data_IF_593158245510
#
_entry.id   IF_593158245510
#
_cell.length_a   1.000
_cell.length_b   1.000
_cell.length_c   1.000
_cell.angle_alpha   90.00
_cell.angle_beta   90.00
_cell.angle_gamma   90.00
#
_symmetry.space_group_name_H-M   'P 1'
#
loop_
_entity.id
_entity.type
_entity.pdbx_description
1 polymer ?
#
# COMPACT_ATOMS: atom_id res chain seq x y z
N UNK A 1 -0.34 36.87 -25.68
CA UNK A 1 -0.64 35.22 -25.93
C UNK A 1 -0.01 34.16 -26.34
N UNK A 2 1.41 34.67 -27.27
CA UNK A 2 2.37 33.76 -27.05
C UNK A 2 3.16 33.21 -26.04
N UNK A 3 3.94 34.15 -25.56
CA UNK A 3 4.53 33.50 -23.94
C UNK A 3 3.63 32.50 -23.20
N UNK A 4 2.68 32.97 -23.00
CA UNK A 4 1.44 32.02 -22.35
C UNK A 4 0.80 30.41 -22.57
N UNK A 5 1.23 30.88 -24.15
CA UNK A 5 0.64 29.10 -24.53
C UNK A 5 2.13 28.40 -24.32
N UNK A 6 3.39 29.29 -24.72
CA UNK A 6 4.72 28.28 -24.22
C UNK A 6 4.54 28.10 -22.96
N UNK A 7 4.61 28.73 -21.88
CA UNK A 7 4.49 28.73 -20.45
C UNK A 7 3.68 27.70 -19.86
N UNK A 8 2.46 27.33 -20.47
CA UNK A 8 1.18 26.31 -20.14
C UNK A 8 1.87 24.91 -20.87
N UNK A 9 2.65 24.64 -22.27
CA UNK A 9 3.31 23.81 -22.55
C UNK A 9 4.13 23.17 -21.87
N UNK A 10 5.42 23.93 -21.68
CA UNK A 10 6.78 23.51 -20.29
C UNK A 10 5.60 23.51 -19.06
N UNK A 11 4.78 24.02 -18.72
CA UNK A 11 4.27 23.86 -17.04
C UNK A 11 3.43 22.54 -17.95
N UNK A 12 3.10 21.93 -18.54
CA UNK A 12 2.28 21.06 -19.03
C UNK A 12 3.47 19.81 -18.77
N UNK A 13 4.64 20.33 -19.40
CA UNK A 13 5.74 18.89 -19.65
C UNK A 13 6.12 18.81 -18.36
N UNK A 14 6.52 19.70 -17.50
CA UNK A 14 6.63 19.33 -16.28
C UNK A 14 6.41 19.06 -15.21
N UNK A 15 4.73 18.62 -15.32
CA UNK A 15 3.57 18.38 -14.62
C UNK A 15 3.83 16.53 -14.88
N UNK A 16 3.66 16.44 -16.30
CA UNK A 16 3.75 15.19 -16.55
C UNK A 16 5.14 13.96 -16.14
N UNK A 17 5.79 14.43 -15.94
CA UNK A 17 7.32 14.33 -14.79
C UNK A 17 7.45 13.45 -13.92
N UNK A 18 6.40 14.29 -13.03
CA UNK A 18 6.75 14.05 -11.59
C UNK A 18 5.32 13.18 -10.69
N UNK A 19 4.70 12.29 -12.11
CA UNK A 19 3.44 11.30 -10.87
C UNK A 19 4.44 9.63 -10.53
N UNK A 20 5.00 10.23 -9.37
CA UNK A 20 5.43 9.16 -8.69
C UNK A 20 4.59 8.05 -8.17
N UNK A 21 4.59 6.77 -9.18
CA UNK A 21 3.64 6.04 -8.67
C UNK A 21 3.57 5.34 -6.83
N UNK A 22 1.83 5.05 -6.79
CA UNK A 22 1.47 5.32 -5.28
C UNK A 22 0.85 3.68 -5.30
N UNK A 23 1.20 3.08 -4.13
CA UNK A 23 0.67 1.58 -4.18
C UNK A 23 0.74 1.00 -2.99
N UNK A 24 0.14 -0.10 -2.20
CA UNK A 24 -0.30 -0.85 -1.36
C UNK A 24 0.02 -2.22 -1.94
N UNK A 25 0.94 -2.98 -1.44
CA UNK A 25 0.84 -3.96 -1.32
C UNK A 25 1.25 -5.02 0.22
N UNK A 26 -0.17 -5.97 0.02
CA UNK A 26 0.08 -6.70 1.48
C UNK A 26 0.59 -8.47 1.17
N UNK A 27 1.19 -8.73 2.27
CA UNK A 27 1.47 -10.37 1.93
C UNK A 27 1.42 -11.21 2.77
N UNK A 28 0.99 -12.15 2.56
CA UNK A 28 0.13 -12.96 3.64
C UNK A 28 1.78 -14.00 3.61
N UNK A 29 2.98 -14.06 4.70
CA UNK A 29 3.92 -14.85 4.99
C UNK A 29 3.94 -15.41 6.41
N UNK A 30 2.14 -15.50 7.00
CA UNK A 30 2.02 -16.63 8.12
C UNK A 30 2.56 -17.81 7.77
N UNK A 31 2.72 -18.63 9.06
CA UNK A 31 2.79 -20.54 8.53
C UNK A 31 1.73 -21.11 8.70
N UNK A 32 2.17 -22.38 8.29
CA UNK A 32 1.01 -23.59 8.86
C UNK A 32 -0.15 -22.99 7.96
N UNK A 33 0.01 -22.62 6.41
CA UNK A 33 -1.12 -22.68 5.69
C UNK A 33 -2.39 -21.36 5.85
N UNK A 34 -1.91 -20.56 7.09
CA UNK A 34 -2.56 -19.40 7.12
C UNK A 34 -3.69 -18.60 6.53
N UNK A 35 -5.18 -18.24 5.98
CA UNK A 35 -5.13 -17.50 5.54
C UNK A 35 -5.07 -16.10 6.14
N UNK A 36 -5.07 -15.14 5.36
CA UNK A 36 -5.01 -13.46 5.72
C UNK A 36 -6.63 -12.66 5.44
N UNK A 37 -6.93 -11.95 5.95
CA UNK A 37 -8.30 -11.71 5.57
C UNK A 37 -7.59 -9.73 5.93
N UNK A 38 -7.79 -9.56 4.37
CA UNK A 38 -7.75 -7.85 4.70
C UNK A 38 -9.22 -7.22 4.26
N UNK A 39 -8.88 -5.52 4.51
CA UNK A 39 -9.90 -4.92 3.79
C UNK A 39 -8.99 -3.22 4.22
N UNK A 40 -9.16 -2.14 3.03
CA UNK A 40 -8.70 -0.97 3.24
C UNK A 40 -9.86 -0.33 2.47
N UNK A 41 -9.53 1.01 3.30
CA UNK A 41 -10.89 2.20 2.70
C UNK A 41 -9.86 3.80 2.86
N UNK A 42 -10.24 4.45 1.76
CA UNK A 42 -9.55 6.01 1.87
C UNK A 42 -11.15 6.50 1.46
N UNK A 43 -11.57 6.64 2.38
CA UNK A 43 -13.09 7.72 2.04
C UNK A 43 -14.00 6.78 1.85
N UNK A 44 -14.20 6.83 0.06
CA UNK A 44 -15.37 6.04 -0.29
C UNK A 44 -14.80 4.91 -1.07
N UNK A 45 -13.13 5.05 -1.07
CA UNK A 45 -12.60 3.82 -1.99
C UNK A 45 -12.51 2.58 -1.04
N UNK A 46 -12.67 1.57 -1.46
CA UNK A 46 -12.61 0.55 -0.73
C UNK A 46 -11.89 -0.91 -1.51
N UNK A 47 -10.50 -0.95 -0.55
CA UNK A 47 -9.77 -2.40 -1.58
C UNK A 47 -10.50 -3.59 -0.53
N UNK A 48 -10.45 -4.44 -1.06
CA UNK A 48 -11.31 -5.86 -0.19
C UNK A 48 -12.53 -5.77 -0.55
N UNK A 49 -13.60 -6.83 0.94
CA UNK A 49 -12.49 -7.31 1.35
C UNK A 49 -12.12 -8.51 0.36
N UNK A 50 -10.68 -9.03 1.02
CA UNK A 50 -9.44 -10.32 -0.10
C UNK A 50 -9.74 -11.30 1.51
N UNK A 51 -9.57 -12.61 0.90
CA UNK A 51 -8.65 -13.48 1.99
C UNK A 51 -7.61 -13.93 1.04
N UNK A 52 -6.21 -13.67 1.30
CA UNK A 52 -4.82 -13.74 1.22
C UNK A 52 -4.40 -15.12 1.43
N UNK A 53 -4.52 -16.32 0.60
CA UNK A 53 -4.15 -17.41 0.97
C UNK A 53 -2.78 -17.35 1.29
N UNK A 54 -1.63 -18.43 1.88
CA UNK A 54 -0.65 -18.34 2.50
C UNK A 54 0.27 -18.51 1.39
N UNK A 55 1.46 -17.32 1.24
CA UNK A 55 2.25 -17.04 0.61
C UNK A 55 2.12 -16.07 -0.89
N UNK A 56 0.47 -15.63 -0.42
CA UNK A 56 -0.20 -14.62 -1.55
C UNK A 56 -0.33 -13.33 -1.32
N UNK A 57 -0.28 -12.73 -2.08
CA UNK A 57 -0.59 -11.29 -2.10
C UNK A 57 -1.56 -10.26 -2.73
N UNK A 58 -1.91 -9.02 -2.11
CA UNK A 58 -2.87 -8.59 -2.74
C UNK A 58 -2.15 -6.93 -2.84
N UNK A 59 -2.25 -7.08 -3.88
CA UNK A 59 -1.56 -5.21 -4.41
C UNK A 59 -2.41 -4.40 -5.52
N UNK A 60 -2.63 -3.04 -5.22
CA UNK A 60 -2.84 -2.10 -5.65
C UNK A 60 -2.34 -1.35 -6.05
N UNK A 61 -2.54 -0.27 -7.29
CA UNK A 61 -2.11 0.74 -7.85
C UNK A 61 -2.76 1.69 -8.07
N UNK A 62 -2.03 2.91 -7.50
CA UNK A 62 -3.36 4.02 -7.87
C UNK A 62 -2.59 5.22 -7.54
N UNK A 63 -3.15 6.47 -8.62
CA UNK A 63 -2.74 7.86 -8.30
C UNK A 63 -3.53 8.40 -6.74
N UNK A 64 -2.31 8.99 -6.41
CA UNK A 64 -2.81 9.43 -4.73
C UNK A 64 -3.21 11.19 -5.49
N UNK A 65 -3.70 11.59 -4.71
CA UNK A 65 -3.56 12.79 -5.32
C UNK A 65 -2.76 14.01 -4.93
N UNK A 66 -2.59 15.05 -5.90
CA UNK A 66 -1.20 16.14 -6.10
C UNK A 66 -1.31 16.64 -4.54
N UNK A 67 -2.46 16.68 -3.73
CA UNK A 67 -2.95 17.19 -2.48
C UNK A 67 -2.18 16.70 -1.03
N UNK A 68 -1.75 15.34 -1.70
CA UNK A 68 -1.64 14.37 -0.38
C UNK A 68 -2.26 13.97 0.46
N UNK A 69 -3.60 13.98 0.19
CA UNK A 69 -4.68 14.06 0.71
C UNK A 69 -5.35 12.13 1.06
N UNK A 70 -4.68 11.64 0.12
CA UNK A 70 -5.00 9.79 0.09
C UNK A 70 -4.20 8.89 0.85
N UNK A 71 -5.40 8.97 1.84
CA UNK A 71 -4.62 7.81 2.87
C UNK A 71 -5.73 6.59 2.99
N UNK A 72 -4.86 5.46 2.71
CA UNK A 72 -5.67 4.12 3.00
C UNK A 72 -5.52 3.32 4.65
N UNK A 73 -6.48 2.95 5.41
CA UNK A 73 -6.72 2.49 6.41
C UNK A 73 -6.91 1.23 6.09
N UNK A 74 -5.91 0.27 6.60
CA UNK A 74 -6.19 -1.48 6.30
C UNK A 74 -6.39 -1.89 8.33
N UNK A 75 -6.82 -2.97 7.16
CA UNK A 75 -7.44 -3.75 8.47
C UNK A 75 -7.03 -5.14 8.39
N UNK A 76 -6.29 -5.90 8.92
CA UNK A 76 -5.56 -7.54 8.28
C UNK A 76 -6.33 -8.37 9.56
N UNK A 77 -6.89 -9.31 9.31
CA UNK A 77 -6.84 -10.30 10.77
C UNK A 77 -6.07 -12.11 10.12
N UNK A 78 -6.46 -12.38 11.66
CA UNK A 78 -5.81 -13.51 11.10
C UNK A 78 -5.87 -14.54 12.45
N UNK A 79 -5.52 -15.96 12.18
CA UNK A 79 -6.32 -16.86 13.47
C UNK A 79 -7.45 -17.40 12.91
N UNK A 80 -7.74 -18.34 14.03
CA UNK A 80 -8.89 -19.16 13.66
C UNK A 80 -10.04 -18.30 14.03
N UNK A 81 -10.77 -18.26 13.12
CA UNK A 81 -12.15 -17.66 12.56
C UNK A 81 -11.82 -15.70 12.76
N UNK A 82 -10.42 -15.07 12.62
CA UNK A 82 -10.24 -14.45 12.04
C UNK A 82 -9.96 -13.32 13.76
N UNK A 83 -9.45 -14.10 14.87
CA UNK A 83 -9.32 -13.71 16.30
C UNK A 83 -8.89 -12.40 16.02
N UNK A 84 -7.82 -12.53 15.60
CA UNK A 84 -6.54 -11.51 15.97
C UNK A 84 -6.47 -10.24 14.73
N UNK A 85 -7.07 -9.32 14.83
CA UNK A 85 -7.68 -8.19 14.61
C UNK A 85 -6.34 -6.80 14.33
N UNK A 86 -6.02 -6.28 13.59
CA UNK A 86 -5.23 -4.73 13.49
C UNK A 86 -5.35 -4.34 12.72
N UNK A 87 -5.86 -3.15 12.47
CA UNK A 87 -6.08 -1.86 12.11
C UNK A 87 -5.23 -0.59 11.65
N UNK A 88 -4.24 -1.00 10.71
CA UNK A 88 -3.26 0.96 10.56
C UNK A 88 -3.30 1.17 9.53
N UNK A 89 -2.43 2.79 9.35
CA UNK A 89 -2.66 3.38 7.99
C UNK A 89 -1.63 2.46 7.27
N UNK A 90 -1.98 2.07 6.33
CA UNK A 90 -1.36 1.82 5.49
C UNK A 90 -0.80 2.34 4.29
N UNK A 91 -1.19 3.53 4.19
CA UNK A 91 -0.28 4.45 2.68
C UNK A 91 -1.13 6.07 3.08
N UNK A 92 -0.17 6.77 3.47
CA UNK A 92 0.23 8.11 3.71
C UNK A 92 0.70 9.30 2.33
N UNK A 93 1.19 8.78 2.13
CA UNK A 93 2.52 9.44 1.06
C UNK A 93 2.63 9.17 -0.10
N UNK A 94 3.39 9.66 -0.95
CA UNK A 94 3.67 8.86 -2.29
C UNK A 94 4.87 7.98 -2.26
N UNK A 95 4.85 6.95 -3.10
CA UNK A 95 5.78 6.04 -3.21
C UNK A 95 4.56 4.41 -2.90
N UNK A 96 5.59 3.99 -2.91
CA UNK A 96 5.08 1.76 -2.86
C UNK A 96 5.23 1.52 -1.46
N UNK A 97 3.88 0.93 -0.31
CA UNK A 97 4.44 0.78 0.60
C UNK A 97 3.97 -0.70 0.76
N UNK A 98 4.29 -1.73 0.94
CA UNK A 98 4.92 -3.05 1.45
C UNK A 98 4.50 -3.41 2.40
N UNK A 99 3.50 -4.16 2.59
CA UNK A 99 3.07 -4.60 3.89
C UNK A 99 3.22 -6.31 4.09
N UNK A 100 3.57 -6.61 5.07
CA UNK A 100 3.68 -8.36 5.50
C UNK A 100 3.56 -8.48 6.12
N UNK A 101 2.71 -9.80 6.57
CA UNK A 101 2.11 -10.30 7.54
C UNK A 101 2.37 -11.66 8.16
N UNK A 102 3.13 -11.33 9.39
CA UNK A 102 3.95 -12.49 9.81
C UNK A 102 3.17 -13.26 11.23
N UNK A 103 3.92 -14.03 11.86
CA UNK A 103 3.22 -14.76 13.10
C UNK A 103 3.19 -13.67 14.28
N UNK A 104 4.34 -13.26 14.20
CA UNK A 104 4.82 -12.06 15.60
C UNK A 104 4.14 -10.73 14.94
N UNK A 105 3.61 -10.27 13.94
CA UNK A 105 3.29 -9.10 13.74
C UNK A 105 3.28 -8.47 12.08
N UNK A 106 3.20 -7.77 11.85
CA UNK A 106 3.17 -6.91 10.74
C UNK A 106 3.92 -5.92 10.02
N UNK A 107 4.89 -6.40 9.72
CA UNK A 107 5.80 -5.81 8.59
C UNK A 107 5.58 -4.95 7.58
N UNK A 108 6.86 -3.70 7.97
CA UNK A 108 6.93 -2.32 6.51
C UNK A 108 7.99 -2.32 5.97
N UNK A 109 7.84 -2.12 4.60
CA UNK A 109 8.79 -1.66 4.06
C UNK A 109 8.39 -0.30 3.23
N UNK A 110 9.40 0.29 3.36
CA UNK A 110 8.85 1.50 1.81
C UNK A 110 9.61 0.93 0.72
N UNK A 111 9.39 1.58 -0.52
CA UNK A 111 9.51 1.00 -1.73
C UNK A 111 9.73 2.50 -2.85
N UNK A 112 11.38 3.01 -3.00
CA UNK A 112 11.39 4.07 -3.64
C UNK A 112 11.12 3.46 -5.37
N UNK A 113 11.25 2.68 -6.33
CA UNK A 113 11.26 2.09 -7.46
C UNK A 113 9.91 2.23 -7.91
N UNK A 114 9.81 2.20 -9.10
CA UNK A 114 8.89 2.48 -10.10
C UNK A 114 7.17 1.05 -9.77
N UNK A 115 7.69 -0.01 -9.31
CA UNK A 115 6.92 -1.38 -8.96
C UNK A 115 7.74 -1.82 -7.43
N UNK A 116 6.42 -3.20 -7.49
CA UNK A 116 6.97 -3.64 -6.33
C UNK A 116 7.89 -4.70 -6.47
N UNK A 117 8.85 -4.97 -5.69
CA UNK A 117 9.95 -6.57 -6.09
C UNK A 117 9.81 -7.18 -4.61
N UNK A 118 10.38 -8.37 -4.77
CA UNK A 118 10.26 -9.69 -3.60
C UNK A 118 11.45 -9.23 -2.55
N UNK A 119 12.45 -8.05 -2.69
CA UNK A 119 13.26 -8.35 -1.59
C UNK A 119 12.98 -8.25 0.19
N UNK A 120 14.23 -7.61 0.87
CA UNK A 120 13.31 -7.57 1.99
C UNK A 120 13.87 -6.44 2.72
N UNK A 121 15.12 -5.77 1.88
CA UNK A 121 16.00 -4.70 2.42
C UNK A 121 14.98 -3.52 3.36
N UNK A 122 15.85 -3.34 4.08
CA UNK A 122 14.72 -2.29 5.37
C UNK A 122 13.16 -2.50 5.64
N UNK A 123 12.94 -3.92 5.56
CA UNK A 123 11.57 -4.47 6.00
C UNK A 123 11.75 -4.67 7.41
N UNK A 124 10.79 -3.89 8.61
CA UNK A 124 11.02 -3.76 9.42
C UNK A 124 9.31 -4.07 10.35
N UNK A 125 9.07 -4.61 11.70
CA UNK A 125 8.25 -4.82 12.26
C UNK A 125 7.33 -3.38 12.68
N UNK A 126 6.27 -3.10 12.21
CA UNK A 126 6.13 -1.68 11.74
C UNK A 126 4.53 -1.45 13.19
N UNK A 127 3.88 -3.35 12.83
CA UNK A 127 2.62 -3.77 14.45
C UNK A 127 2.74 -4.71 15.25
N UNK A 128 2.15 -5.22 16.18
CA UNK A 128 2.01 -6.32 16.44
C UNK A 128 0.30 -6.77 16.42
N UNK A 129 -0.07 -8.05 16.76
CA UNK A 129 -0.87 -8.47 16.33
C UNK A 129 -2.12 -8.42 17.83
N UNK A 130 -2.64 -8.20 18.06
CA UNK A 130 -3.56 -7.78 18.85
C UNK A 130 -4.54 -8.98 18.77
#
# INVERSE_FOLDING_TARGET
MKYFTIFLIFFSLCMLGHVSGAGIRIVNELKNKKTLWMRCYSKNDVLGPTIIPNGGQFTDYFFHNLFGTTRFMCTLKQGPGFSHSQSFRAFKNSGLWDWRAREDGIYLRRIYKTKFDDGTDNLHKEQSWI
#
